data_IF_147288351848
#
_entry.id   IF_147288351848
#
_cell.length_a   1.000
_cell.length_b   1.000
_cell.length_c   1.000
_cell.angle_alpha   90.00
_cell.angle_beta   90.00
_cell.angle_gamma   90.00
#
_symmetry.space_group_name_H-M   'P 1'
#
loop_
_entity.id
_entity.type
_entity.pdbx_description
1 polymer ?
#
# COMPACT_ATOMS: atom_id res chain seq x y z
N UNK A 1 2.48 1.48 -16.43
CA UNK A 1 3.19 0.02 -15.61
C UNK A 1 3.98 -0.39 -16.39
N UNK A 2 5.30 -0.22 -15.41
CA UNK A 2 6.33 -1.41 -16.07
C UNK A 2 5.76 -2.76 -15.99
N UNK A 3 6.14 -3.54 -17.08
CA UNK A 3 5.88 -5.21 -17.70
C UNK A 3 6.88 -5.93 -16.32
N UNK A 4 8.16 -5.24 -15.98
CA UNK A 4 8.93 -6.19 -15.41
C UNK A 4 8.28 -5.89 -13.45
N UNK A 5 7.56 -4.79 -13.11
CA UNK A 5 7.02 -4.67 -12.27
C UNK A 5 5.71 -5.70 -11.75
N UNK A 6 4.88 -6.04 -12.66
CA UNK A 6 3.84 -7.32 -12.92
C UNK A 6 4.56 -7.99 -13.02
N UNK A 7 5.39 -8.54 -13.51
CA UNK A 7 6.10 -9.66 -13.44
C UNK A 7 6.75 -10.51 -12.24
N UNK A 8 7.54 -9.16 -11.61
CA UNK A 8 8.11 -9.81 -10.45
C UNK A 8 7.06 -10.11 -9.53
N UNK A 9 6.03 -9.29 -9.37
CA UNK A 9 5.03 -9.25 -7.80
C UNK A 9 3.75 -10.59 -8.16
N UNK A 10 3.64 -11.12 -9.72
CA UNK A 10 3.23 -12.27 -9.88
C UNK A 10 3.76 -13.54 -9.39
N UNK A 11 5.54 -13.33 -9.56
CA UNK A 11 5.86 -14.42 -9.15
C UNK A 11 6.63 -14.49 -7.70
N UNK A 12 6.42 -13.59 -6.76
CA UNK A 12 6.63 -13.23 -5.68
C UNK A 12 5.65 -13.25 -4.88
N UNK A 13 4.13 -14.41 -5.09
CA UNK A 13 3.78 -14.33 -4.42
C UNK A 13 3.64 -14.75 -2.82
N UNK A 14 2.68 -14.02 -2.11
CA UNK A 14 2.80 -14.49 -0.56
C UNK A 14 2.42 -15.53 -0.05
N UNK A 15 2.55 -16.27 0.69
CA UNK A 15 2.70 -17.84 1.77
C UNK A 15 1.15 -18.18 1.36
N UNK A 16 0.02 -16.85 1.90
CA UNK A 16 -1.32 -16.97 1.90
C UNK A 16 -2.15 -16.96 0.46
N UNK A 17 -1.21 -16.29 -0.35
CA UNK A 17 -2.12 -16.47 -2.21
C UNK A 17 -1.53 -17.70 -2.56
N UNK A 18 -0.40 -18.33 -2.45
CA UNK A 18 0.22 -19.94 -2.93
C UNK A 18 -0.68 -20.61 -2.15
N UNK A 19 -1.27 -20.79 -1.02
CA UNK A 19 -2.04 -21.43 -0.46
C UNK A 19 -3.50 -21.11 -0.68
N UNK A 20 -3.92 -20.03 -0.73
CA UNK A 20 -5.54 -19.94 -1.15
C UNK A 20 -5.36 -20.81 -2.90
N UNK A 21 -4.38 -20.65 -3.51
CA UNK A 21 -4.45 -20.32 -5.17
C UNK A 21 -5.00 -19.47 -6.50
N UNK A 22 -3.97 -18.57 -6.10
CA UNK A 22 -4.18 -17.30 -7.69
C UNK A 22 -4.72 -17.96 -8.84
N UNK A 23 -6.00 -17.84 -8.95
CA UNK A 23 -6.05 -18.34 -10.31
C UNK A 23 -5.51 -17.72 -11.80
N UNK A 24 -5.22 -16.28 -11.23
CA UNK A 24 -4.57 -15.41 -12.14
C UNK A 24 -3.54 -14.46 -11.07
N UNK A 25 -2.34 -15.01 -11.32
CA UNK A 25 -1.29 -14.21 -10.76
C UNK A 25 -1.03 -12.83 -11.29
N UNK A 26 -0.60 -12.73 -12.59
CA UNK A 26 -0.34 -11.57 -13.43
C UNK A 26 -1.74 -10.42 -13.21
N UNK A 27 -2.69 -11.01 -13.63
CA UNK A 27 -4.24 -10.35 -13.61
C UNK A 27 -4.40 -9.36 -12.49
N UNK A 28 -4.18 -10.65 -11.00
CA UNK A 28 -3.97 -9.87 -9.56
C UNK A 28 -2.97 -8.96 -9.62
N UNK A 29 -1.62 -9.27 -9.79
CA UNK A 29 -0.57 -8.40 -9.57
C UNK A 29 -0.74 -6.75 -10.30
N UNK A 30 -1.03 -7.15 -11.63
CA UNK A 30 -1.90 -5.88 -11.85
C UNK A 30 -2.86 -5.28 -11.42
N UNK A 31 -4.04 -5.40 -10.56
CA UNK A 31 -4.90 -4.82 -10.26
C UNK A 31 -4.57 -4.24 -8.54
N UNK A 32 -3.54 -5.07 -8.14
CA UNK A 32 -3.14 -4.45 -6.80
C UNK A 32 -2.04 -3.50 -7.06
N UNK A 33 -1.03 -3.09 -8.35
CA UNK A 33 -0.30 -2.43 -8.84
C UNK A 33 -1.08 -0.88 -8.96
N UNK A 34 -2.54 -1.31 -9.74
CA UNK A 34 -2.96 -0.25 -10.26
C UNK A 34 -3.41 0.56 -8.86
N UNK A 35 -4.10 -0.11 -8.29
CA UNK A 35 -4.66 0.22 -6.85
C UNK A 35 -3.82 1.13 -6.13
N UNK A 36 -2.49 0.54 -6.00
CA UNK A 36 -1.52 0.83 -5.24
C UNK A 36 -1.11 2.07 -5.99
N UNK A 37 -0.47 2.31 -7.28
CA UNK A 37 -0.39 3.69 -7.84
C UNK A 37 -1.37 4.68 -7.51
N UNK A 38 -2.29 4.38 -7.69
CA UNK A 38 -3.43 5.31 -7.34
C UNK A 38 -3.65 5.89 -6.04
N UNK A 39 -3.30 4.88 -5.01
CA UNK A 39 -3.24 5.42 -3.48
C UNK A 39 -1.63 6.20 -2.96
N UNK A 40 -0.65 5.73 -3.94
CA UNK A 40 0.17 6.79 -3.77
C UNK A 40 0.18 8.27 -4.24
N UNK A 41 -0.72 8.17 -5.43
CA UNK A 41 -0.87 9.49 -6.12
C UNK A 41 -2.11 10.55 -5.11
N UNK A 42 -2.71 10.04 -4.83
CA UNK A 42 -4.29 9.95 -3.73
C UNK A 42 -4.39 9.37 -2.66
N UNK A 43 -3.80 9.19 -1.70
CA UNK A 43 -4.00 9.06 -0.49
C UNK A 43 -5.57 8.63 0.18
N UNK A 44 -7.01 9.51 -0.22
CA UNK A 44 -7.62 9.06 -0.35
C UNK A 44 -8.74 7.91 -1.04
N UNK A 45 -8.00 7.80 -2.67
CA UNK A 45 -8.53 6.90 -3.22
C UNK A 45 -9.36 5.47 -2.65
N UNK A 46 -8.38 5.34 -1.59
CA UNK A 46 -9.36 3.97 -0.86
C UNK A 46 -10.24 4.38 -0.09
N UNK A 47 -11.35 3.61 -0.53
CA UNK A 47 -12.64 4.15 -0.24
C UNK A 47 -13.42 4.00 1.11
N UNK A 48 -12.59 3.40 2.29
CA UNK A 48 -12.67 3.22 3.65
C UNK A 48 -11.49 3.87 4.15
N UNK A 49 -10.94 4.45 3.53
CA UNK A 49 -9.78 5.12 4.36
C UNK A 49 -10.03 6.32 5.14
N UNK A 50 -9.58 7.06 6.48
CA UNK A 50 -9.92 7.72 7.38
C UNK A 50 -8.63 8.55 7.52
N UNK A 51 -8.31 9.84 6.52
CA UNK A 51 -6.99 9.88 6.74
C UNK A 51 -6.85 11.47 7.67
N UNK A 52 -6.49 11.25 8.40
CA UNK A 52 -6.36 12.38 9.86
C UNK A 52 -5.33 13.67 8.83
N UNK A 53 -5.97 14.49 9.25
CA UNK A 53 -4.90 16.05 8.45
C UNK A 53 -5.03 16.93 10.03
N UNK A 54 -3.84 15.96 10.42
CA UNK A 54 -3.13 16.83 11.75
C UNK A 54 -2.09 17.53 11.32
N UNK A 55 -2.21 18.66 11.85
CA UNK A 55 -1.46 20.32 11.25
C UNK A 55 0.06 20.33 12.52
N UNK A 56 1.20 20.42 12.15
CA UNK A 56 2.30 20.04 13.09
C UNK A 56 1.91 21.10 14.01
N UNK A 57 1.20 22.22 14.72
CA UNK A 57 1.07 22.71 15.37
C UNK A 57 -0.08 21.77 17.27
N UNK A 58 -0.52 20.90 16.10
CA UNK A 58 -1.62 19.88 17.34
C UNK A 58 -0.84 18.31 17.65
N UNK A 59 0.87 19.18 17.65
CA UNK A 59 1.48 17.83 18.06
C UNK A 59 1.80 18.38 19.65
N UNK A 60 2.02 17.27 20.53
CA UNK A 60 2.25 17.46 21.90
C UNK A 60 4.05 18.00 21.89
N UNK A 61 4.39 19.34 22.78
CA UNK A 61 5.81 19.55 22.81
C UNK A 61 6.41 18.12 23.61
N UNK A 62 7.58 17.67 23.21
CA UNK A 62 8.39 16.54 23.62
C UNK A 62 8.86 17.10 24.91
N UNK A 63 8.45 16.57 26.30
CA UNK A 63 9.27 17.29 27.28
C UNK A 63 10.85 17.06 27.47
N UNK A 64 10.99 17.94 27.73
CA UNK A 64 13.14 17.67 27.91
C UNK A 64 13.42 16.67 28.61
N UNK A 65 13.66 15.87 28.24
CA UNK A 65 13.96 14.09 28.55
C UNK A 65 14.96 14.81 30.16
N UNK A 66 14.53 14.25 30.94
CA UNK A 66 15.56 14.02 31.97
C UNK A 66 16.34 13.16 31.83
N UNK A 67 17.75 14.01 31.98
CA UNK A 67 18.68 13.96 31.69
C UNK A 67 19.44 11.98 32.17
#
# INVERSE_FOLDING_TARGET
MSDDRVRRRAVDLLPEERAAGSADPRAQAEAILAESDEREEDPGAAPSTFLEHRASGQTVTPADGTR
#
